data_IF_884981789173
#
_entry.id   IF_884981789173
#
_cell.length_a   1.000
_cell.length_b   1.000
_cell.length_c   1.000
_cell.angle_alpha   90.00
_cell.angle_beta   90.00
_cell.angle_gamma   90.00
#
_symmetry.space_group_name_H-M   'P 1'
#
loop_
_entity.id
_entity.type
_entity.pdbx_description
1 polymer ?
#
# COMPACT_ATOMS: atom_id res chain seq x y z
N UNK A 1 -9.04 -10.34 5.98
CA UNK A 1 -8.14 -9.92 6.09
C UNK A 1 -6.57 -11.53 5.91
N UNK A 2 -5.73 -11.08 5.31
CA UNK A 2 -4.76 -12.66 5.29
C UNK A 2 -4.17 -12.41 6.19
N UNK A 3 -3.15 -13.56 6.96
CA UNK A 3 -2.12 -13.59 7.73
C UNK A 3 -0.86 -13.43 7.02
N UNK A 4 0.07 -12.46 7.30
CA UNK A 4 0.57 -12.04 6.60
C UNK A 4 2.17 -13.34 6.79
N UNK A 5 3.11 -13.69 5.68
CA UNK A 5 3.89 -14.56 6.26
C UNK A 5 5.72 -13.06 5.56
N UNK A 6 6.39 -14.07 6.45
CA UNK A 6 7.37 -12.95 6.48
C UNK A 6 8.92 -12.90 4.89
N UNK A 7 7.62 -13.33 3.50
CA UNK A 7 8.11 -13.50 2.22
C UNK A 7 6.86 -12.56 1.49
N UNK A 8 7.26 -11.45 0.70
CA UNK A 8 6.62 -10.80 0.26
C UNK A 8 5.74 -11.34 -0.40
N UNK A 9 6.46 -12.37 -1.96
CA UNK A 9 5.52 -13.08 -3.09
C UNK A 9 4.90 -14.09 -2.61
N UNK A 10 4.83 -14.47 -1.28
CA UNK A 10 4.05 -15.18 -0.90
C UNK A 10 2.09 -14.50 -0.31
N UNK A 11 2.59 -13.30 0.30
CA UNK A 11 1.40 -12.55 0.52
C UNK A 11 0.87 -12.02 -0.89
N UNK A 12 1.36 -11.35 -1.55
CA UNK A 12 1.23 -10.93 -2.56
C UNK A 12 0.22 -12.17 -3.37
N UNK A 13 0.55 -13.77 -3.53
CA UNK A 13 -0.44 -14.42 -4.46
C UNK A 13 -1.60 -14.36 -3.46
N UNK A 14 -1.93 -13.99 -2.08
CA UNK A 14 -3.20 -14.35 -1.82
C UNK A 14 -3.57 -12.82 -1.97
N UNK A 15 -3.19 -11.59 -2.22
CA UNK A 15 -3.81 -10.68 -2.37
C UNK A 15 -5.28 -10.87 -4.02
N UNK A 16 -6.13 -10.10 -4.05
CA UNK A 16 -7.08 -9.70 -4.60
C UNK A 16 -6.62 -9.52 -6.08
N UNK A 17 -7.32 -9.70 -7.60
CA UNK A 17 -6.47 -9.20 -8.28
C UNK A 17 -6.63 -7.89 -8.85
N UNK A 18 -5.74 -6.99 -9.68
CA UNK A 18 -5.91 -5.86 -9.87
C UNK A 18 -6.36 -5.54 -11.73
N UNK A 19 -7.10 -6.63 -12.24
CA UNK A 19 -7.55 -6.65 -13.72
C UNK A 19 -8.28 -4.94 -13.68
N UNK A 20 -8.94 -4.47 -14.44
CA UNK A 20 -9.44 -3.21 -14.78
C UNK A 20 -9.07 -2.69 -13.38
N UNK A 21 -7.62 -2.31 -12.96
CA UNK A 21 -7.18 -1.41 -12.24
C UNK A 21 -6.48 -0.18 -13.13
N UNK A 22 -6.61 0.89 -13.18
CA UNK A 22 -5.67 1.56 -14.05
C UNK A 22 -4.88 2.23 -12.97
N UNK A 23 -5.26 2.69 -11.69
CA UNK A 23 -4.55 3.32 -10.81
C UNK A 23 -5.02 3.53 -9.56
N UNK A 24 -3.96 4.06 -8.33
CA UNK A 24 -4.71 4.26 -6.89
C UNK A 24 -4.49 5.07 -6.73
N UNK A 25 -5.21 6.54 -6.76
CA UNK A 25 -4.59 7.85 -6.18
C UNK A 25 -4.40 8.01 -4.68
N UNK A 26 -3.97 8.55 -3.62
CA UNK A 26 -4.11 8.74 -2.44
C UNK A 26 -4.05 10.13 -2.29
N UNK A 27 -5.15 10.47 -1.54
CA UNK A 27 -5.83 11.41 -1.26
C UNK A 27 -5.94 11.98 0.19
N UNK A 28 -5.36 12.95 0.40
CA UNK A 28 -5.40 13.37 1.78
C UNK A 28 -6.59 14.17 2.64
N UNK A 29 -6.58 14.27 3.57
CA UNK A 29 -7.90 15.09 4.76
C UNK A 29 -8.18 16.22 3.83
N UNK A 30 -7.64 16.87 3.03
CA UNK A 30 -8.22 17.98 2.18
C UNK A 30 -8.54 17.75 0.77
N UNK A 31 -8.47 16.78 0.32
CA UNK A 31 -9.42 16.44 -0.98
C UNK A 31 -8.03 16.11 -2.04
N UNK A 32 -6.70 16.76 -1.99
CA UNK A 32 -5.92 16.77 -2.55
C UNK A 32 -5.34 15.65 -2.99
N UNK A 33 -4.73 14.27 -4.34
CA UNK A 33 -3.92 13.77 -4.38
C UNK A 33 -2.78 14.11 -4.40
N UNK A 34 -2.03 13.37 -3.51
CA UNK A 34 -0.69 13.73 -2.85
C UNK A 34 0.19 12.51 -3.34
N UNK A 35 -0.14 11.21 -4.13
CA UNK A 35 0.43 10.32 -4.59
C UNK A 35 -0.70 9.42 -5.24
N UNK A 36 0.21 8.90 -6.90
CA UNK A 36 -0.18 7.78 -7.43
C UNK A 36 0.27 6.81 -7.14
N UNK A 37 -0.31 5.34 -7.44
CA UNK A 37 0.33 4.28 -8.01
C UNK A 37 -0.41 3.53 -9.25
N UNK A 38 0.24 3.78 -10.06
CA UNK A 38 0.05 3.33 -11.77
C UNK A 38 -0.40 1.62 -11.46
N UNK A 39 -0.74 1.52 -12.58
CA UNK A 39 -0.84 -0.45 -13.07
C UNK A 39 0.33 -0.21 -13.95
N UNK A 40 1.70 -0.67 -13.67
CA UNK A 40 2.44 -0.23 -14.98
C UNK A 40 3.57 -1.69 -14.17
N UNK A 41 4.06 -2.42 -15.05
CA UNK A 41 5.43 -3.16 -14.63
C UNK A 41 6.25 -2.36 -13.37
N UNK A 42 6.61 -3.22 -12.55
CA UNK A 42 7.30 -2.82 -11.17
C UNK A 42 6.51 -2.07 -10.09
N UNK A 43 5.12 -1.44 -10.57
CA UNK A 43 4.42 -1.20 -9.46
C UNK A 43 3.48 -1.84 -8.96
N UNK A 44 3.07 -3.41 -9.52
CA UNK A 44 1.92 -3.92 -9.41
C UNK A 44 2.31 -4.17 -7.79
N UNK A 45 3.18 -5.32 -7.61
CA UNK A 45 3.11 -5.69 -6.03
C UNK A 45 2.11 -4.53 -5.39
N UNK A 46 2.80 -3.38 -5.15
CA UNK A 46 2.60 -2.29 -4.49
C UNK A 46 0.76 -1.83 -4.70
N UNK A 47 0.38 -1.94 -6.21
CA UNK A 47 -0.78 -1.74 -6.46
C UNK A 47 -2.18 -2.95 -5.96
N UNK A 48 -1.63 -4.06 -5.49
CA UNK A 48 -2.30 -5.20 -5.41
C UNK A 48 -2.15 -4.92 -3.94
N UNK A 49 -1.13 -4.37 -2.97
CA UNK A 49 -1.27 -4.35 -1.52
C UNK A 49 -2.40 -3.46 -1.01
N UNK A 50 -2.02 -1.73 -1.84
CA UNK A 50 -2.90 -0.92 -1.64
C UNK A 50 -4.49 -0.88 -2.11
N UNK A 51 -4.93 -1.59 -2.77
CA UNK A 51 -5.85 -2.12 -3.19
C UNK A 51 -6.54 -3.36 -2.31
N UNK A 52 -6.31 -4.32 -1.97
CA UNK A 52 -6.45 -5.25 -1.23
C UNK A 52 -6.77 -4.54 0.53
N UNK A 53 -5.53 -3.35 0.66
CA UNK A 53 -5.99 -2.05 1.87
C UNK A 53 -7.24 -1.97 2.11
N UNK A 54 -7.51 -1.19 0.67
CA UNK A 54 -8.62 -0.35 0.68
C UNK A 54 -10.57 -1.41 0.75
N UNK A 55 -10.07 -2.39 0.18
CA UNK A 55 -11.05 -2.72 0.43
C UNK A 55 -10.90 -3.34 2.25
N UNK A 56 -10.11 -4.00 2.60
CA UNK A 56 -9.93 -4.53 3.95
C UNK A 56 -10.08 -3.48 5.05
N UNK A 57 -9.83 -2.36 5.12
CA UNK A 57 -10.33 -0.70 5.69
C UNK A 57 -10.69 0.06 5.49
N UNK A 58 -11.08 -0.14 4.37
CA UNK A 58 -12.08 1.39 3.94
C UNK A 58 -11.43 2.74 3.72
N UNK A 59 -9.62 2.83 4.66
CA UNK A 59 -9.16 4.18 4.60
C UNK A 59 -7.28 3.48 4.60
N UNK A 60 -6.54 4.24 4.55
CA UNK A 60 -5.22 3.86 4.98
C UNK A 60 -4.84 4.43 6.18
N UNK A 61 -5.48 4.28 7.39
CA UNK A 61 -5.25 4.68 8.58
C UNK A 61 -3.96 3.99 9.22
N UNK A 62 -3.69 4.41 10.70
CA UNK A 62 -2.37 3.48 10.99
C UNK A 62 -2.38 2.15 11.30
N UNK A 63 -3.77 1.48 11.60
CA UNK A 63 -4.20 0.26 11.45
C UNK A 63 -3.20 -0.57 10.44
N UNK A 64 -4.35 0.15 9.04
CA UNK A 64 -4.14 -0.15 7.96
C UNK A 64 -2.60 -0.22 7.20
N UNK A 65 -2.23 1.28 7.90
CA UNK A 65 -0.80 0.60 7.83
C UNK A 65 0.36 0.10 8.13
N UNK A 66 0.08 -0.60 9.62
CA UNK A 66 1.31 -1.44 10.09
C UNK A 66 0.69 -2.66 9.34
N UNK A 67 -0.65 -3.13 9.06
CA UNK A 67 -0.91 -4.60 8.24
C UNK A 67 -0.14 -4.54 6.87
N UNK A 68 -0.43 -3.30 6.42
CA UNK A 68 0.14 -3.18 5.07
C UNK A 68 1.94 -3.36 5.38
N UNK A 69 2.11 -2.83 5.91
CA UNK A 69 4.14 -3.52 6.82
C UNK A 69 4.02 -4.75 6.61
N UNK A 70 3.51 -5.30 7.33
CA UNK A 70 3.89 -6.86 7.58
C UNK A 70 3.25 -7.65 6.13
N UNK A 71 2.56 -7.06 5.28
CA UNK A 71 2.08 -7.32 3.92
C UNK A 71 3.66 -7.17 2.94
N UNK A 72 3.84 -6.05 3.20
CA UNK A 72 5.32 -6.09 2.51
C UNK A 72 6.58 -6.69 3.07
N UNK A 73 6.57 -7.26 4.03
CA UNK A 73 7.21 -8.54 4.71
C UNK A 73 8.53 -7.85 4.46
N UNK A 74 9.75 -8.53 3.63
CA UNK A 74 10.83 -8.02 3.55
C UNK A 74 11.56 -6.85 3.06
N UNK A 75 10.42 -6.28 2.48
CA UNK A 75 10.64 -5.12 1.78
C UNK A 75 10.39 -3.89 3.32
N UNK A 76 9.64 -4.21 3.95
CA UNK A 76 9.52 -3.46 5.47
C UNK A 76 10.54 -3.08 5.93
N UNK A 77 11.61 -4.23 6.32
CA UNK A 77 13.23 -4.08 7.08
C UNK A 77 13.88 -3.42 5.67
N UNK A 78 13.74 -3.49 4.74
CA UNK A 78 14.55 -2.47 4.06
C UNK A 78 14.57 -1.20 3.82
N UNK A 79 13.38 -1.06 3.79
CA UNK A 79 12.49 0.43 3.49
C UNK A 79 13.69 1.08 4.38
N UNK A 80 13.27 0.37 6.23
CA UNK A 80 13.87 0.79 7.24
C UNK A 80 15.27 1.09 7.31
N UNK A 81 15.86 0.92 6.77
CA UNK A 81 17.46 0.71 6.08
C UNK A 81 17.69 1.41 5.35
N UNK A 82 16.76 1.86 4.46
CA UNK A 82 17.09 2.70 2.97
C UNK A 82 16.07 3.49 2.73
N UNK A 83 16.00 4.68 3.97
CA UNK A 83 14.70 5.39 3.46
C UNK A 83 15.14 6.28 2.15
N UNK A 84 13.84 6.22 1.44
CA UNK A 84 13.38 6.52 -0.24
C UNK A 84 13.55 5.65 -1.26
N UNK A 85 13.91 4.30 -0.78
CA UNK A 85 14.70 3.22 -1.51
C UNK A 85 12.79 3.00 -2.12
N UNK A 86 11.57 3.21 -0.91
CA UNK A 86 10.48 2.10 -0.78
C UNK A 86 9.13 3.17 -0.99
N UNK A 87 9.47 4.04 -2.17
CA UNK A 87 8.04 5.28 -1.80
C UNK A 87 6.57 4.64 -1.30
N UNK A 88 6.45 3.61 -1.38
CA UNK A 88 5.12 3.08 -0.93
C UNK A 88 5.28 2.34 0.62
N UNK A 89 6.34 2.07 0.78
CA UNK A 89 6.23 1.30 1.90
C UNK A 89 7.24 2.63 3.09
N UNK A 90 7.78 3.53 2.81
CA UNK A 90 8.21 4.36 3.34
C UNK A 90 7.01 5.44 3.91
N UNK A 91 6.15 5.25 3.10
CA UNK A 91 4.68 6.26 3.19
C UNK A 91 3.26 5.58 4.28
N UNK A 92 3.65 3.63 4.44
CA UNK A 92 2.98 2.99 5.52
C UNK A 92 3.92 3.25 6.47
N UNK A 93 5.06 3.38 6.65
CA UNK A 93 6.36 4.06 7.92
C UNK A 93 5.54 4.80 8.40
N UNK A 94 5.29 6.20 7.68
CA UNK A 94 5.05 6.98 8.05
C UNK A 94 3.45 7.45 8.71
N UNK A 95 2.93 7.00 7.91
CA UNK A 95 1.22 6.69 8.63
C UNK A 95 1.17 5.90 10.25
N UNK A 96 1.98 4.56 9.88
CA UNK A 96 2.23 4.01 11.01
C UNK A 96 2.27 4.67 12.12
N UNK A 97 3.54 5.83 11.88
CA UNK A 97 4.42 6.62 12.82
C UNK A 97 3.29 8.12 13.29
N UNK A 98 2.29 7.99 12.85
CA UNK A 98 1.18 8.85 13.40
C UNK A 98 0.76 10.20 12.02
N UNK A 99 1.33 10.17 10.62
CA UNK A 99 1.39 10.59 9.76
C UNK A 99 -0.22 10.64 9.32
N UNK A 100 -0.74 11.78 9.03
CA UNK A 100 -2.51 11.46 8.59
C UNK A 100 -3.04 11.03 7.96
N UNK A 101 -4.02 9.67 7.76
CA UNK A 101 -4.47 8.92 7.09
C UNK A 101 -5.02 9.63 5.85
N UNK A 102 -5.07 8.50 5.09
CA UNK A 102 -5.16 8.79 3.25
C UNK A 102 -6.35 8.14 2.85
N UNK A 103 -6.93 8.47 2.53
CA UNK A 103 -7.89 8.51 1.50
C UNK A 103 -7.57 7.50 0.36
N UNK A 104 -7.64 6.02 0.17
CA UNK A 104 -7.50 5.14 -1.09
C UNK A 104 -8.45 5.13 -2.22
N UNK A 105 -8.24 5.53 -3.13
CA UNK A 105 -9.18 5.80 -4.80
C UNK A 105 -8.83 4.92 -5.74
N UNK A 106 -9.53 4.19 -5.78
CA UNK A 106 -9.58 2.91 -6.95
C UNK A 106 -9.73 3.63 -8.63
N UNK A 107 -8.64 3.62 -9.62
CA UNK A 107 -9.46 4.72 -11.18
C UNK A 107 -9.15 3.41 -11.49
N UNK A 108 -10.37 3.58 -12.34
CA UNK A 108 -10.82 2.00 -12.95
C UNK A 108 -10.03 2.33 -14.69
N UNK A 109 -9.95 1.10 -15.32
CA UNK A 109 -9.38 1.16 -16.54
C UNK A 109 -10.85 0.95 -17.65
#
# INVERSE_FOLDING_TARGET
>A
MIQPTPVFKDNLAQLPAIDGIERIDLIDGQGAVVADIENKPGKQGSLAVYHYLQQTFGQLDAQAAEHGLAVFAEHTADARNRPGAHPNVDRLLAIAAGAPALRIHVVKA
#
